data_IF_478645269036
#
_entry.id   IF_478645269036
#
_cell.length_a   1.000
_cell.length_b   1.000
_cell.length_c   1.000
_cell.angle_alpha   90.00
_cell.angle_beta   90.00
_cell.angle_gamma   90.00
#
_symmetry.space_group_name_H-M   'P 1'
#
loop_
_entity.id
_entity.type
_entity.pdbx_description
1 polymer ?
#
# COMPACT_ATOMS: atom_id res chain seq x y z
N UNK A 1 5.22 0.17 -24.78
CA UNK A 1 5.09 -0.78 -23.63
C UNK A 1 5.53 -0.77 -22.61
N UNK A 2 4.77 -0.64 -21.93
CA UNK A 2 4.82 -0.21 -19.74
C UNK A 2 6.07 -1.09 -19.33
N UNK A 3 7.19 0.00 -19.30
CA UNK A 3 8.61 -0.46 -18.45
C UNK A 3 8.22 -0.84 -16.82
N UNK A 4 6.97 -0.97 -16.46
CA UNK A 4 6.88 -1.41 -15.48
C UNK A 4 6.31 -2.86 -15.30
N UNK A 5 7.48 -3.60 -16.20
CA UNK A 5 7.36 -5.18 -15.77
C UNK A 5 7.49 -5.61 -14.67
N UNK A 6 7.43 -6.60 -13.96
CA UNK A 6 7.41 -7.08 -12.76
C UNK A 6 8.37 -8.02 -13.12
N UNK A 7 9.54 -8.15 -13.46
CA UNK A 7 10.45 -9.08 -13.65
C UNK A 7 11.76 -9.35 -12.67
N UNK A 8 12.51 -10.12 -12.59
CA UNK A 8 13.37 -10.70 -11.50
C UNK A 8 13.67 -9.37 -10.23
N UNK A 9 14.19 -8.25 -10.24
CA UNK A 9 14.10 -8.10 -9.47
C UNK A 9 12.52 -7.37 -8.25
N UNK A 10 11.91 -7.31 -9.55
CA UNK A 10 10.61 -6.52 -9.04
C UNK A 10 9.93 -7.78 -7.96
N UNK A 11 9.99 -8.87 -8.81
CA UNK A 11 9.25 -10.45 -8.26
C UNK A 11 10.10 -10.35 -7.40
N UNK A 12 10.94 -10.28 -6.59
CA UNK A 12 11.73 -10.90 -5.49
C UNK A 12 11.48 -9.57 -4.16
N UNK A 13 11.52 -8.50 -4.78
CA UNK A 13 11.02 -7.57 -3.71
C UNK A 13 9.44 -7.64 -3.26
N UNK A 14 8.42 -7.79 -3.98
CA UNK A 14 7.28 -8.33 -3.87
C UNK A 14 7.51 -9.71 -3.22
N UNK A 15 7.60 -10.47 -3.62
CA UNK A 15 8.20 -11.93 -2.45
C UNK A 15 8.21 -11.36 -1.21
N UNK A 16 9.67 -10.50 -0.95
CA UNK A 16 9.98 -10.39 0.46
C UNK A 16 8.70 -9.54 1.06
N UNK A 17 8.35 -8.66 0.31
CA UNK A 17 7.54 -7.88 1.23
C UNK A 17 6.06 -8.78 1.64
N UNK A 18 5.54 -9.50 0.57
CA UNK A 18 4.54 -9.95 0.72
C UNK A 18 4.77 -11.37 1.72
N UNK A 19 5.46 -11.59 1.50
CA UNK A 19 5.78 -13.21 2.09
C UNK A 19 5.55 -14.46 1.57
N UNK A 20 4.70 -13.70 0.26
CA UNK A 20 4.70 -15.46 -1.03
C UNK A 20 5.80 -15.09 -1.82
N UNK A 21 5.80 -16.84 -1.87
CA UNK A 21 7.07 -16.81 -2.94
C UNK A 21 7.28 -16.37 -4.27
N UNK A 22 7.90 -15.91 -4.81
CA UNK A 22 8.22 -15.34 -6.55
C UNK A 22 7.43 -15.95 -7.48
N UNK A 23 7.58 -17.56 -7.42
CA UNK A 23 6.97 -18.38 -8.09
C UNK A 23 5.17 -18.23 -8.11
N UNK A 24 4.72 -17.66 -7.59
CA UNK A 24 3.82 -17.71 -7.64
C UNK A 24 2.97 -16.40 -7.79
N UNK A 25 3.96 -15.20 -7.55
CA UNK A 25 3.82 -14.12 -8.26
C UNK A 25 3.81 -14.15 -9.38
N UNK A 26 5.09 -14.84 -10.32
CA UNK A 26 5.04 -14.91 -11.61
C UNK A 26 3.70 -15.81 -12.12
N UNK A 27 3.17 -16.55 -11.76
CA UNK A 27 2.09 -17.36 -11.67
C UNK A 27 0.62 -16.57 -12.11
N UNK A 28 0.95 -15.56 -10.62
CA UNK A 28 -0.66 -14.73 -10.60
C UNK A 28 -0.41 -13.74 -12.16
N UNK A 29 0.91 -13.03 -11.97
CA UNK A 29 0.71 -12.17 -13.43
C UNK A 29 0.89 -12.92 -14.82
N UNK A 30 1.24 -13.82 -15.01
CA UNK A 30 1.32 -14.71 -16.10
C UNK A 30 -0.11 -14.78 -16.42
N UNK A 31 -1.39 -15.29 -15.92
CA UNK A 31 -2.54 -15.35 -15.43
C UNK A 31 -3.28 -14.21 -15.65
N UNK A 32 -2.45 -12.94 -15.41
CA UNK A 32 -3.21 -11.72 -15.39
C UNK A 32 -4.23 -11.79 -14.25
N UNK A 33 -3.97 -11.96 -13.31
CA UNK A 33 -4.71 -12.22 -11.92
C UNK A 33 -3.99 -11.16 -10.61
N UNK A 34 -2.94 -10.65 -11.43
CA UNK A 34 -1.80 -9.62 -10.71
C UNK A 34 -2.42 -8.15 -10.64
N UNK A 35 -2.47 -7.41 -9.85
CA UNK A 35 -3.04 -6.38 -9.61
C UNK A 35 -1.62 -5.00 -9.80
N UNK A 36 -1.07 -4.94 -11.25
CA UNK A 36 0.38 -4.33 -11.36
C UNK A 36 0.67 -3.27 -10.68
N UNK A 37 0.02 -2.32 -11.17
CA UNK A 37 -0.12 -0.76 -10.40
C UNK A 37 -0.39 -0.57 -9.19
N UNK A 38 -1.41 -1.48 -8.74
CA UNK A 38 -1.23 -1.62 -7.32
C UNK A 38 0.01 -2.12 -6.66
N UNK A 39 0.48 -3.06 -7.41
CA UNK A 39 1.84 -3.72 -6.54
C UNK A 39 3.09 -2.59 -6.77
N UNK A 40 3.14 -1.93 -7.92
CA UNK A 40 3.81 -0.64 -8.04
C UNK A 40 4.05 0.52 -7.21
N UNK A 41 2.83 0.52 -6.59
CA UNK A 41 2.53 1.93 -6.09
C UNK A 41 2.82 1.20 -4.61
N UNK A 42 2.68 -0.25 -4.34
CA UNK A 42 2.96 -0.75 -2.69
C UNK A 42 4.98 -0.32 -2.70
N UNK A 43 4.93 -0.60 -3.30
CA UNK A 43 6.84 -1.04 -4.05
C UNK A 43 6.85 0.38 -4.01
N UNK A 44 6.36 1.33 -4.69
CA UNK A 44 7.31 2.97 -4.14
C UNK A 44 6.82 3.35 -2.99
N UNK A 45 5.76 2.89 -2.08
CA UNK A 45 5.53 3.20 -0.66
C UNK A 45 6.90 2.54 0.05
N UNK A 46 6.79 1.31 -0.42
CA UNK A 46 7.77 0.41 0.55
C UNK A 46 9.68 0.92 0.55
N UNK A 47 9.78 1.58 -0.99
CA UNK A 47 10.99 2.17 -1.08
C UNK A 47 11.31 3.46 -0.41
N UNK A 48 10.27 4.18 -0.32
CA UNK A 48 9.85 5.70 0.07
C UNK A 48 10.35 5.50 1.34
N UNK A 49 10.06 4.59 1.76
CA UNK A 49 10.13 4.74 4.22
C UNK A 49 11.40 3.85 4.21
N UNK A 50 11.47 2.91 3.28
CA UNK A 50 13.29 2.72 3.53
C UNK A 50 14.25 3.66 3.41
N UNK A 51 14.18 4.55 2.42
CA UNK A 51 15.00 5.36 1.96
C UNK A 51 15.04 6.62 3.29
N UNK A 52 13.68 6.85 3.35
CA UNK A 52 13.38 7.64 4.40
C UNK A 52 13.99 7.10 5.59
N UNK A 53 14.25 5.92 6.08
CA UNK A 53 14.61 5.21 6.80
C UNK A 53 16.37 5.76 7.30
N UNK A 54 17.18 5.62 6.14
CA UNK A 54 18.00 5.82 6.01
C UNK A 54 18.86 7.15 6.33
N UNK A 55 18.00 8.13 7.05
CA UNK A 55 18.58 9.18 6.95
C UNK A 55 18.73 10.76 5.81
N UNK A 56 19.38 9.82 4.83
CA UNK A 56 20.45 10.32 3.77
C UNK A 56 20.21 11.44 3.19
N UNK A 57 18.85 11.20 2.59
CA UNK A 57 17.92 11.51 1.68
C UNK A 57 16.94 12.48 2.09
N UNK A 58 16.62 13.75 1.53
CA UNK A 58 15.42 14.37 1.55
C UNK A 58 14.53 13.81 1.24
N UNK A 59 13.01 14.33 1.34
CA UNK A 59 11.92 13.37 0.69
C UNK A 59 11.99 13.67 -0.92
N UNK A 60 12.11 15.28 -1.17
CA UNK A 60 12.31 15.67 -2.76
C UNK A 60 13.56 14.72 -3.40
N UNK A 61 14.49 14.27 -2.73
CA UNK A 61 15.31 13.50 -3.55
C UNK A 61 15.34 12.07 -3.29
N UNK A 62 14.37 11.09 -2.53
CA UNK A 62 13.67 10.15 -2.85
C UNK A 62 12.67 9.85 -3.58
N UNK A 63 12.00 10.74 -3.92
CA UNK A 63 10.95 10.68 -4.71
C UNK A 63 11.59 10.99 -6.34
N UNK A 64 12.38 12.13 -6.71
CA UNK A 64 13.40 11.93 -8.26
C UNK A 64 14.20 10.82 -8.11
N UNK A 65 14.59 10.29 -6.83
CA UNK A 65 15.06 8.55 -7.09
C UNK A 65 14.03 7.60 -7.72
N UNK A 66 12.96 7.99 -7.29
CA UNK A 66 11.79 6.52 -7.10
C UNK A 66 11.50 7.09 -8.93
N UNK A 67 10.87 8.16 -8.89
CA UNK A 67 10.45 8.40 -10.28
C UNK A 67 11.67 7.95 -11.68
N UNK A 68 12.67 8.30 -11.16
CA UNK A 68 13.88 7.55 -12.61
C UNK A 68 13.84 5.97 -12.18
N UNK A 69 13.65 5.65 -11.31
CA UNK A 69 13.10 4.24 -10.85
C UNK A 69 11.99 3.30 -11.62
N UNK A 70 11.16 3.66 -11.69
CA UNK A 70 9.86 2.93 -11.85
C UNK A 70 9.03 4.29 -13.41
N UNK A 71 10.02 5.06 -13.69
CA UNK A 71 9.94 5.60 -14.92
C UNK A 71 8.42 5.90 -15.03
N UNK A 72 8.34 7.05 -13.83
CA UNK A 72 6.93 7.83 -13.76
C UNK A 72 7.84 9.26 -13.48
N UNK A 73 6.57 10.37 -13.29
CA UNK A 73 6.63 11.81 -13.12
C UNK A 73 7.31 11.62 -11.42
N UNK A 74 7.85 12.71 -10.97
CA UNK A 74 8.02 13.16 -9.77
C UNK A 74 6.89 13.11 -8.79
N UNK A 75 5.73 14.07 -9.79
CA UNK A 75 4.43 14.36 -9.33
C UNK A 75 3.80 13.16 -8.83
N UNK A 76 4.03 12.32 -9.68
CA UNK A 76 2.99 10.55 -9.56
C UNK A 76 4.10 10.12 -8.25
N UNK A 77 4.61 10.29 -8.32
CA UNK A 77 6.00 9.66 -7.07
C UNK A 77 5.06 10.14 -5.86
N UNK A 78 5.27 11.55 -5.70
CA UNK A 78 4.46 11.88 -4.67
C UNK A 78 3.31 11.92 -4.17
N UNK A 79 1.83 11.82 -5.26
CA UNK A 79 0.74 11.65 -5.62
C UNK A 79 0.55 10.03 -4.63
N UNK A 80 1.02 9.05 -4.90
CA UNK A 80 1.37 7.88 -4.80
C UNK A 80 1.54 7.66 -3.35
N UNK A 81 2.72 8.67 -3.27
CA UNK A 81 3.42 8.49 -1.54
C UNK A 81 2.47 8.76 -0.56
N UNK A 82 1.70 10.39 -0.87
CA UNK A 82 0.76 10.92 0.01
C UNK A 82 -0.59 10.55 -0.08
N UNK A 83 -0.81 9.89 -1.28
CA UNK A 83 -2.01 8.63 -1.44
C UNK A 83 -2.23 7.78 -0.17
N UNK A 84 -2.27 8.31 0.98
CA UNK A 84 -2.29 7.48 1.96
C UNK A 84 -3.36 7.03 1.85
N UNK A 85 -3.70 5.44 1.92
CA UNK A 85 -4.72 4.64 1.82
C UNK A 85 -5.33 5.43 3.07
N UNK A 86 -6.58 5.76 2.60
CA UNK A 86 -7.51 6.03 3.68
C UNK A 86 -7.37 5.18 4.67
N UNK A 87 -7.01 5.05 5.86
CA UNK A 87 -6.46 4.26 6.78
C UNK A 87 -7.86 4.18 7.23
N UNK A 88 -8.01 2.16 6.63
CA UNK A 88 -9.29 1.86 6.71
C UNK A 88 -9.32 1.13 8.12
N UNK A 89 -10.14 1.62 8.84
CA UNK A 89 -10.72 1.15 10.45
C UNK A 89 -11.64 -0.06 9.86
N UNK A 90 -11.41 -0.76 11.34
CA UNK A 90 -12.41 -2.26 11.10
C UNK A 90 -12.89 -2.01 12.01
N UNK A 91 -14.26 -2.30 12.16
CA UNK A 91 -14.87 -2.30 13.41
C UNK A 91 -14.77 -3.73 14.09
N UNK A 92 -14.04 -3.93 15.50
CA UNK A 92 -13.68 -4.90 16.22
C UNK A 92 -14.63 -6.00 16.43
N UNK A 93 -15.70 -5.74 16.23
CA UNK A 93 -16.86 -6.61 16.67
C UNK A 93 -17.22 -7.30 15.05
N UNK A 94 -17.82 -6.82 14.25
CA UNK A 94 -18.13 -7.45 12.86
C UNK A 94 -16.98 -6.89 11.63
N UNK A 95 -16.04 -6.47 11.87
CA UNK A 95 -15.20 -6.52 10.83
C UNK A 95 -15.36 -5.37 9.79
N UNK A 96 -16.69 -4.45 10.29
CA UNK A 96 -17.24 -3.69 9.05
C UNK A 96 -16.16 -2.03 8.90
N UNK A 97 -16.11 -1.91 7.86
CA UNK A 97 -15.06 -0.71 7.39
C UNK A 97 -15.72 0.60 8.53
N UNK A 98 -15.18 1.05 8.61
CA UNK A 98 -15.64 2.49 9.13
C UNK A 98 -14.59 3.83 8.61
N UNK A 99 -15.13 5.01 8.70
CA UNK A 99 -14.52 6.06 8.77
C UNK A 99 -13.85 6.24 10.03
N UNK A 100 -12.15 7.17 10.14
CA UNK A 100 -12.04 7.22 11.46
C UNK A 100 -12.91 8.25 12.21
N UNK A 101 -13.51 9.31 11.66
CA UNK A 101 -14.98 10.13 12.92
C UNK A 101 -15.86 8.55 13.66
N UNK A 102 -16.30 8.03 12.71
CA UNK A 102 -16.60 6.72 13.40
C UNK A 102 -16.25 5.59 14.39
N UNK A 103 -14.80 5.57 14.09
CA UNK A 103 -13.79 4.53 14.90
C UNK A 103 -13.50 5.30 16.57
N UNK A 104 -13.48 6.92 16.00
CA UNK A 104 -13.14 7.50 17.02
C UNK A 104 -13.76 7.65 18.11
N UNK A 105 -15.48 8.06 17.73
CA UNK A 105 -16.83 8.55 17.91
C UNK A 105 -17.07 7.15 18.95
N UNK A 106 -16.91 6.06 18.27
CA UNK A 106 -17.65 4.29 19.33
C UNK A 106 -16.37 4.07 20.09
N UNK A 107 -14.88 4.24 20.17
CA UNK A 107 -14.29 3.35 20.39
C UNK A 107 -13.98 2.06 20.14
N UNK A 108 -13.69 2.09 19.09
CA UNK A 108 -13.18 1.25 17.70
C UNK A 108 -14.65 0.07 17.35
N UNK A 109 -15.83 0.73 17.38
CA UNK A 109 -16.83 -0.31 17.04
C UNK A 109 -17.97 0.47 15.66
N UNK A 110 -18.05 0.06 14.61
CA UNK A 110 -19.66 0.51 14.22
C UNK A 110 -20.56 1.20 14.42
N UNK A 111 -21.21 2.20 14.41
CA UNK A 111 -22.74 2.13 14.79
C UNK A 111 -23.35 1.33 15.26
N UNK A 112 -23.65 0.07 14.62
CA UNK A 112 -24.22 -0.71 14.64
C UNK A 112 -24.00 -1.76 15.56
N UNK A 113 -22.94 -1.87 15.87
CA UNK A 113 -22.44 -2.92 17.43
C UNK A 113 -22.40 -1.57 17.98
N UNK A 114 -22.29 -0.65 18.17
CA UNK A 114 -22.58 0.23 19.29
C UNK A 114 -24.14 0.13 20.01
N UNK A 115 -25.08 0.32 18.74
CA UNK A 115 -26.48 0.38 19.04
C UNK A 115 -27.08 -0.74 20.05
N UNK A 116 -26.20 -2.30 19.68
CA UNK A 116 -26.48 -3.60 19.80
C UNK A 116 -25.75 -3.04 21.43
N UNK A 117 -24.76 -3.46 21.66
CA UNK A 117 -24.00 -3.05 22.76
C UNK A 117 -24.60 -2.32 24.18
N UNK A 118 -25.80 -1.84 23.68
CA UNK A 118 -26.13 -0.28 24.61
C UNK A 118 -27.44 -1.19 25.07
N UNK A 119 -27.68 -2.63 24.38
CA UNK A 119 -29.13 -3.28 24.58
C UNK A 119 -29.40 -4.28 26.06
N UNK A 120 -28.17 -4.41 26.11
CA UNK A 120 -27.86 -5.13 27.41
C UNK A 120 -28.46 -4.60 28.61
#
# INVERSE_FOLDING_TARGET
MNDFYIEGLYVQKAADISGVPAEYIVRLRDKQLLDEQGLRNALIRYDCNALLATGKFTERQIYDRLAGIYNISTSRVHGIVKMRTKRMFYCTQCGHEMTIAEFKRNGGMCDRCKSQSIIV
#
